data_IF_639769074009
#
_entry.id   IF_639769074009
#
_cell.length_a   1.000
_cell.length_b   1.000
_cell.length_c   1.000
_cell.angle_alpha   90.00
_cell.angle_beta   90.00
_cell.angle_gamma   90.00
#
_symmetry.space_group_name_H-M   'P 1'
#
loop_
_entity.id
_entity.type
_entity.pdbx_description
1 polymer ?
#
# COMPACT_ATOMS: atom_id res chain seq x y z
N UNK A 1 10.78 -72.99 -58.79
CA UNK A 1 9.95 -73.42 -58.02
C UNK A 1 10.51 -73.00 -56.58
N UNK A 2 9.61 -72.21 -55.86
CA UNK A 2 10.01 -71.91 -54.95
C UNK A 2 10.04 -73.58 -53.74
N UNK A 3 11.18 -73.10 -52.67
CA UNK A 3 10.89 -73.59 -51.68
C UNK A 3 11.44 -72.54 -50.38
N UNK A 4 11.09 -72.71 -49.12
CA UNK A 4 10.66 -71.20 -48.38
C UNK A 4 12.11 -70.99 -47.07
N UNK A 5 12.41 -69.63 -47.33
CA UNK A 5 12.85 -69.24 -46.03
C UNK A 5 12.86 -70.10 -44.85
N UNK A 6 13.75 -70.40 -44.33
CA UNK A 6 14.00 -70.98 -42.74
C UNK A 6 14.58 -69.77 -42.19
N UNK A 7 13.61 -69.15 -41.74
CA UNK A 7 13.91 -67.82 -40.71
C UNK A 7 14.48 -68.27 -39.60
N UNK A 8 16.05 -68.76 -39.16
CA UNK A 8 16.49 -68.65 -37.99
C UNK A 8 15.84 -67.71 -37.27
N UNK A 9 14.91 -68.15 -36.17
CA UNK A 9 14.78 -67.34 -34.94
C UNK A 9 15.71 -67.51 -34.16
N UNK A 10 16.45 -66.28 -34.31
CA UNK A 10 17.39 -66.70 -33.32
C UNK A 10 17.39 -66.54 -32.05
N UNK A 11 17.19 -67.82 -30.98
CA UNK A 11 16.81 -68.44 -29.74
C UNK A 11 17.44 -67.04 -29.43
N UNK A 12 16.27 -66.15 -28.11
CA UNK A 12 16.70 -65.38 -27.52
C UNK A 12 17.25 -65.82 -26.32
N UNK A 13 18.84 -65.37 -26.14
CA UNK A 13 18.99 -65.59 -24.57
C UNK A 13 18.35 -65.57 -23.63
N UNK A 14 17.44 -65.97 -22.48
CA UNK A 14 16.92 -66.00 -21.65
C UNK A 14 17.81 -65.12 -20.75
N UNK A 15 19.14 -65.20 -20.25
CA UNK A 15 20.09 -64.45 -19.59
C UNK A 15 20.56 -63.67 -19.87
N UNK A 16 20.94 -63.59 -21.40
CA UNK A 16 21.40 -62.08 -21.61
C UNK A 16 19.87 -61.21 -21.73
N UNK A 17 19.13 -61.29 -21.97
CA UNK A 17 17.89 -60.58 -22.00
C UNK A 17 17.07 -60.06 -20.46
N UNK A 18 17.48 -61.24 -19.67
CA UNK A 18 17.46 -61.00 -18.26
C UNK A 18 18.29 -59.60 -17.85
N UNK A 19 19.45 -59.93 -18.12
CA UNK A 19 20.82 -59.12 -17.85
C UNK A 19 20.34 -57.59 -18.22
N UNK A 20 19.92 -57.67 -19.51
CA UNK A 20 19.82 -56.50 -20.26
C UNK A 20 18.50 -55.29 -19.53
N UNK A 21 17.43 -56.35 -19.27
CA UNK A 21 15.88 -55.51 -18.50
C UNK A 21 16.68 -55.29 -17.22
N UNK A 22 17.50 -56.06 -16.51
CA UNK A 22 17.92 -55.90 -15.44
C UNK A 22 18.24 -54.21 -15.53
N UNK A 23 19.92 -54.11 -16.16
CA UNK A 23 20.22 -52.64 -16.06
C UNK A 23 19.21 -51.93 -16.75
N UNK A 24 17.96 -51.81 -17.57
CA UNK A 24 17.37 -51.06 -17.76
C UNK A 24 16.67 -50.23 -16.85
N UNK A 25 16.33 -51.22 -15.77
CA UNK A 25 15.61 -51.20 -14.55
C UNK A 25 16.50 -50.63 -13.85
N UNK A 26 17.36 -50.86 -13.28
CA UNK A 26 18.35 -50.06 -12.86
C UNK A 26 18.85 -48.46 -12.85
N UNK A 27 19.08 -48.25 -14.40
CA UNK A 27 18.99 -46.95 -15.31
C UNK A 27 17.75 -46.19 -15.15
N UNK A 28 16.49 -46.75 -15.07
CA UNK A 28 15.34 -45.91 -14.79
C UNK A 28 15.00 -45.52 -13.28
N UNK A 29 15.72 -46.42 -12.56
CA UNK A 29 15.34 -46.14 -11.09
C UNK A 29 16.16 -44.92 -10.80
N UNK A 30 17.98 -45.01 -11.03
CA UNK A 30 18.59 -43.92 -10.61
C UNK A 30 17.97 -42.19 -11.84
N UNK A 31 16.94 -42.60 -12.55
CA UNK A 31 16.57 -41.51 -13.79
C UNK A 31 15.40 -40.92 -12.80
N UNK A 32 14.51 -41.72 -12.53
CA UNK A 32 13.28 -41.31 -11.63
C UNK A 32 13.97 -40.60 -9.98
N UNK A 33 14.97 -41.19 -9.73
CA UNK A 33 15.33 -40.64 -8.03
C UNK A 33 15.90 -39.08 -8.71
N UNK A 34 16.89 -39.17 -9.74
CA UNK A 34 17.15 -37.46 -10.01
C UNK A 34 15.82 -36.57 -10.38
N UNK A 35 15.24 -37.15 -11.19
CA UNK A 35 14.02 -36.47 -11.55
C UNK A 35 13.28 -36.07 -10.57
N UNK A 36 13.04 -36.39 -9.28
CA UNK A 36 12.38 -36.41 -8.21
C UNK A 36 13.29 -35.47 -7.32
N UNK A 37 14.35 -35.41 -7.30
CA UNK A 37 15.18 -34.46 -6.95
C UNK A 37 15.10 -33.41 -7.57
N UNK A 38 15.23 -33.28 -8.37
CA UNK A 38 15.10 -31.93 -9.62
C UNK A 38 13.80 -31.31 -9.18
N UNK A 39 12.31 -32.16 -9.33
CA UNK A 39 10.90 -31.28 -8.72
C UNK A 39 11.28 -30.87 -7.63
N UNK A 40 11.97 -31.38 -6.33
CA UNK A 40 12.05 -31.39 -5.04
C UNK A 40 12.99 -29.90 -4.85
N UNK A 41 13.99 -29.56 -6.03
CA UNK A 41 14.85 -28.13 -6.27
C UNK A 41 13.48 -27.14 -6.69
N UNK A 42 12.86 -27.40 -7.97
CA UNK A 42 11.92 -26.60 -8.07
C UNK A 42 10.93 -26.00 -7.72
N UNK A 43 10.84 -27.01 -6.83
CA UNK A 43 9.03 -26.48 -5.54
C UNK A 43 9.98 -25.59 -4.75
N UNK A 44 11.24 -25.84 -4.26
CA UNK A 44 11.57 -24.41 -3.60
C UNK A 44 12.25 -23.50 -4.02
N UNK A 45 12.51 -23.54 -5.16
CA UNK A 45 12.68 -22.00 -6.11
C UNK A 45 11.57 -21.56 -6.12
N UNK A 46 10.30 -22.27 -6.74
CA UNK A 46 9.03 -21.53 -6.75
C UNK A 46 8.56 -21.18 -5.12
N UNK A 47 8.52 -21.81 -4.25
CA UNK A 47 8.22 -20.91 -2.92
C UNK A 47 8.92 -19.98 -2.71
N UNK A 48 10.10 -19.61 -2.91
CA UNK A 48 11.13 -18.70 -2.65
C UNK A 48 10.28 -17.35 -3.84
N UNK A 49 10.53 -17.86 -4.99
CA UNK A 49 9.99 -16.86 -5.61
C UNK A 49 8.88 -16.21 -5.30
N UNK A 50 7.79 -16.78 -5.18
CA UNK A 50 6.39 -16.37 -4.69
C UNK A 50 6.96 -15.58 -3.21
N UNK A 51 6.93 -16.30 -2.31
CA UNK A 51 7.78 -15.04 -1.19
C UNK A 51 8.32 -13.84 -2.10
N UNK A 52 9.16 -13.59 -2.49
CA UNK A 52 10.12 -12.43 -3.08
C UNK A 52 8.63 -11.67 -3.93
N UNK A 53 7.78 -12.29 -4.45
CA UNK A 53 6.99 -11.50 -5.29
C UNK A 53 5.91 -10.70 -4.50
N UNK A 54 5.73 -11.40 -3.65
CA UNK A 54 5.06 -10.47 -2.42
C UNK A 54 5.80 -9.36 -1.85
N UNK A 55 6.43 -9.86 -1.51
CA UNK A 55 8.01 -8.60 -0.66
C UNK A 55 7.83 -7.15 -1.49
N UNK A 56 7.90 -7.69 -3.12
CA UNK A 56 8.13 -6.90 -4.18
C UNK A 56 7.05 -6.06 -4.29
N UNK A 57 5.78 -6.34 -4.11
CA UNK A 57 4.30 -5.81 -4.10
C UNK A 57 4.16 -4.63 -2.85
N UNK A 58 4.58 -5.76 -1.76
CA UNK A 58 4.31 -4.41 -0.54
C UNK A 58 5.03 -3.68 -0.52
N UNK A 59 6.84 -3.66 -1.38
CA UNK A 59 7.47 -2.37 -1.33
C UNK A 59 7.00 -1.67 -2.07
N UNK A 60 6.62 -1.99 -3.25
CA UNK A 60 6.50 -1.38 -4.46
C UNK A 60 4.79 -0.33 -3.91
N UNK A 61 4.03 -0.82 -3.22
CA UNK A 61 3.04 -0.21 -2.36
C UNK A 61 3.19 0.96 -1.55
N UNK A 62 4.32 0.49 -0.69
CA UNK A 62 4.70 1.48 -0.15
C UNK A 62 5.86 2.94 -0.71
N UNK A 63 6.20 2.13 -1.45
CA UNK A 63 7.27 3.33 -2.60
C UNK A 63 5.92 4.47 -3.24
N UNK A 64 5.31 3.19 -3.20
CA UNK A 64 4.07 4.70 -4.41
C UNK A 64 3.38 5.36 -3.09
N UNK A 65 2.88 4.79 -2.19
CA UNK A 65 2.31 5.98 -1.04
C UNK A 65 3.17 7.20 -0.23
N UNK A 66 4.55 6.79 -0.48
CA UNK A 66 5.84 7.84 -0.08
C UNK A 66 6.28 8.76 -0.97
N UNK A 67 5.87 8.07 -2.48
CA UNK A 67 6.05 9.24 -3.37
C UNK A 67 4.77 10.19 -4.07
N UNK A 68 3.45 9.53 -3.49
CA UNK A 68 2.32 10.32 -3.31
C UNK A 68 2.45 11.26 -2.40
N UNK A 69 2.52 10.92 -1.09
CA UNK A 69 3.03 12.06 0.27
C UNK A 69 4.05 13.12 -0.29
N UNK A 70 5.03 12.23 -0.67
CA UNK A 70 5.97 13.28 -1.12
C UNK A 70 5.85 14.83 -2.29
N UNK A 71 5.07 13.91 -3.24
CA UNK A 71 4.48 14.59 -4.33
C UNK A 71 3.43 15.93 -4.28
N UNK A 72 2.92 15.38 -3.07
CA UNK A 72 1.84 16.15 -2.53
C UNK A 72 2.62 17.46 -1.53
N UNK A 73 3.34 17.12 -0.79
CA UNK A 73 3.53 18.26 0.07
C UNK A 73 4.99 18.61 -0.82
N UNK A 74 5.10 18.90 -2.02
CA UNK A 74 6.19 19.70 -2.79
C UNK A 74 5.49 20.25 -3.47
N UNK A 75 4.00 19.94 -3.92
CA UNK A 75 2.86 20.77 -4.70
C UNK A 75 1.88 22.02 -3.97
N UNK A 76 2.17 21.26 -1.92
CA UNK A 76 1.46 22.18 -1.16
C UNK A 76 2.62 23.54 -1.08
N UNK A 77 3.80 23.26 -1.15
CA UNK A 77 4.62 24.45 -0.62
C UNK A 77 4.85 25.01 -1.96
N UNK A 78 5.19 24.57 -3.41
CA UNK A 78 5.28 25.67 -4.21
C UNK A 78 3.86 26.39 -4.48
N UNK A 79 2.87 25.99 -4.14
CA UNK A 79 1.59 27.34 -4.73
C UNK A 79 1.35 27.55 -3.66
N UNK A 80 1.80 27.62 -2.13
CA UNK A 80 1.75 28.76 -1.17
C UNK A 80 2.69 29.59 -1.03
N UNK A 81 4.34 29.17 -1.61
CA UNK A 81 5.32 29.89 -2.30
C UNK A 81 4.39 30.93 -3.37
N UNK A 82 3.90 30.70 -4.33
CA UNK A 82 3.73 31.49 -5.44
C UNK A 82 2.72 32.32 -5.30
N UNK A 83 1.45 32.27 -4.26
CA UNK A 83 0.46 33.08 -4.70
C UNK A 83 -0.07 34.07 -3.68
N UNK A 84 0.19 35.41 -3.94
CA UNK A 84 -0.75 36.54 -3.42
C UNK A 84 -2.07 36.40 -2.79
N UNK A 85 -2.91 34.98 -2.74
CA UNK A 85 -3.96 34.70 -2.38
C UNK A 85 -4.28 33.41 -1.71
N UNK A 86 -3.96 33.70 0.02
CA UNK A 86 -3.59 32.59 0.88
C UNK A 86 -4.98 31.76 1.17
N UNK A 87 -6.23 32.54 1.05
CA UNK A 87 -7.64 31.98 1.10
C UNK A 87 -7.79 31.06 0.59
N UNK A 88 -7.47 31.86 -0.90
CA UNK A 88 -7.94 30.46 -2.12
C UNK A 88 -6.70 29.26 -2.13
N UNK A 89 -5.69 29.57 -2.20
CA UNK A 89 -5.02 28.98 -1.90
C UNK A 89 -5.35 27.41 -0.90
N UNK A 90 -5.40 28.28 0.40
CA UNK A 90 -5.78 26.96 1.25
C UNK A 90 -7.29 26.29 1.16
N UNK A 91 -8.14 26.86 0.36
CA UNK A 91 -9.18 26.32 0.38
C UNK A 91 -8.89 25.15 -0.60
N UNK A 92 -8.18 25.45 -1.81
CA UNK A 92 -7.94 24.42 -2.53
C UNK A 92 -7.30 23.09 -2.24
N UNK A 93 -6.20 23.65 -1.34
CA UNK A 93 -5.36 22.66 -0.67
C UNK A 93 -6.23 21.68 -0.27
N UNK A 94 -7.41 22.09 0.54
CA UNK A 94 -7.76 21.91 1.55
C UNK A 94 -8.89 20.67 0.81
N UNK A 95 -9.47 20.79 -0.05
CA UNK A 95 -10.01 19.95 -1.14
C UNK A 95 -9.25 19.09 -1.02
N UNK A 96 -8.29 18.76 -1.98
CA UNK A 96 -7.12 17.62 -2.36
C UNK A 96 -7.15 16.88 -0.58
N UNK A 97 -6.45 17.57 0.26
CA UNK A 97 -6.09 16.34 1.74
C UNK A 97 -7.50 16.14 1.98
N UNK A 98 -8.44 16.54 1.70
CA UNK A 98 -9.88 15.86 2.09
C UNK A 98 -10.33 15.13 1.14
N UNK A 99 -10.18 14.92 0.28
CA UNK A 99 -10.38 13.71 -1.19
C UNK A 99 -9.39 12.55 -0.68
N UNK A 100 -7.89 12.94 -0.23
CA UNK A 100 -7.20 11.94 -0.09
C UNK A 100 -7.40 10.88 1.77
N UNK A 101 -7.44 11.92 2.24
CA UNK A 101 -7.65 11.68 3.92
C UNK A 101 -9.17 10.39 4.28
N UNK A 102 -10.03 10.49 3.27
CA UNK A 102 -11.27 9.98 3.65
C UNK A 102 -11.92 10.36 5.35
N UNK A 103 -11.97 11.71 5.07
CA UNK A 103 -12.55 12.48 6.16
C UNK A 103 -13.83 13.09 5.87
N UNK A 104 -14.84 13.32 6.78
CA UNK A 104 -16.14 13.53 7.07
C UNK A 104 -15.83 15.25 6.56
N UNK A 105 -15.14 15.67 7.42
CA UNK A 105 -15.13 16.98 7.62
C UNK A 105 -13.57 17.37 7.64
N UNK A 106 -13.89 18.75 7.45
CA UNK A 106 -12.28 19.35 7.67
C UNK A 106 -12.59 21.57 6.85
N UNK A 107 -11.13 21.62 7.99
CA UNK A 107 -11.46 23.02 7.95
C UNK A 107 -10.30 23.64 8.34
N UNK A 108 -9.78 24.52 7.57
CA UNK A 108 -8.36 25.49 8.30
C UNK A 108 -8.71 26.84 8.82
N UNK A 109 -8.38 26.84 10.04
CA UNK A 109 -8.64 28.43 10.95
C UNK A 109 -7.21 29.43 10.97
N UNK A 110 -7.33 30.80 10.43
CA UNK A 110 -6.22 31.86 10.82
C UNK A 110 -6.57 32.46 12.42
N UNK A 111 -5.52 32.77 12.57
CA UNK A 111 -5.57 33.62 13.69
C UNK A 111 -5.56 35.01 13.61
N UNK A 112 -6.59 35.55 14.11
CA UNK A 112 -6.52 37.10 14.42
C UNK A 112 -5.83 37.49 15.50
N UNK A 113 -4.08 37.95 15.48
CA UNK A 113 -3.93 38.05 16.64
C UNK A 113 -4.14 39.43 17.46
N UNK A 114 -4.79 40.78 16.94
CA UNK A 114 -5.38 41.84 17.40
C UNK A 114 -6.64 41.42 18.20
N UNK A 115 -7.69 40.25 18.02
CA UNK A 115 -8.72 39.65 19.04
C UNK A 115 -8.30 38.24 19.16
N UNK A 116 -7.28 38.07 19.35
CA UNK A 116 -6.80 36.41 19.68
C UNK A 116 -7.99 35.45 19.69
N UNK A 117 -8.39 35.43 18.77
CA UNK A 117 -9.66 34.50 17.86
C UNK A 117 -9.44 34.12 16.42
N UNK A 118 -9.94 32.51 16.85
CA UNK A 118 -9.39 32.07 15.21
C UNK A 118 -11.08 32.11 14.34
N UNK A 119 -10.25 32.32 13.05
CA UNK A 119 -11.54 32.20 12.26
C UNK A 119 -11.37 31.25 11.30
N UNK A 120 -12.46 30.74 10.86
CA UNK A 120 -12.29 29.74 9.10
C UNK A 120 -12.45 30.18 8.07
N UNK A 121 -11.30 29.92 7.28
CA UNK A 121 -10.94 30.81 6.46
C UNK A 121 -11.13 29.34 4.70
N UNK A 122 -11.24 28.24 5.10
CA UNK A 122 -11.90 27.12 4.23
C UNK A 122 -12.05 25.97 4.99
N UNK A 123 -13.33 25.38 4.40
CA UNK A 123 -13.86 24.06 5.07
C UNK A 123 -14.78 23.20 3.95
N UNK A 124 -14.18 21.94 4.06
CA UNK A 124 -15.16 20.70 3.39
C UNK A 124 -15.99 19.81 4.13
N UNK A 125 -17.13 19.32 4.00
CA UNK A 125 -18.04 18.90 4.72
C UNK A 125 -18.93 19.72 6.10
N UNK A 126 -18.79 21.30 5.50
CA UNK A 126 -19.78 22.02 6.00
C UNK A 126 -20.02 23.24 4.83
N UNK A 127 -20.94 24.54 5.37
CA UNK A 127 -21.36 25.16 4.88
C UNK A 127 -20.21 26.01 5.00
N UNK A 128 -19.41 26.62 3.94
CA UNK A 128 -18.19 27.70 3.84
C UNK A 128 -18.58 29.25 4.34
N UNK A 129 -20.12 29.78 4.11
CA UNK A 129 -20.69 30.79 4.68
C UNK A 129 -20.95 30.65 5.66
N UNK A 130 -21.39 29.94 6.42
CA UNK A 130 -21.84 29.68 7.81
C UNK A 130 -20.46 29.74 9.10
N UNK A 131 -19.53 28.86 8.29
CA UNK A 131 -18.61 28.18 9.35
C UNK A 131 -17.33 29.91 9.35
N UNK A 132 -17.83 30.69 8.43
CA UNK A 132 -16.90 31.87 7.92
C UNK A 132 -17.49 32.57 9.19
N UNK A 133 -18.55 32.64 9.67
CA UNK A 133 -19.27 33.41 10.83
C UNK A 133 -18.56 33.26 12.25
N UNK A 134 -18.27 31.28 12.58
CA UNK A 134 -17.44 31.28 13.62
C UNK A 134 -16.34 32.10 13.88
N UNK A 135 -16.30 32.35 15.39
CA UNK A 135 -14.97 32.87 15.89
C UNK A 135 -14.75 31.63 17.45
N UNK A 136 -13.68 31.41 17.47
CA UNK A 136 -13.23 30.63 18.76
C UNK A 136 -11.96 31.34 19.02
N UNK A 137 -12.83 32.09 20.54
CA UNK A 137 -11.06 32.47 21.40
C UNK A 137 -9.85 31.55 21.80
N UNK A 138 -8.63 32.23 21.19
CA UNK A 138 -7.68 31.14 21.78
C UNK A 138 -7.30 30.60 23.18
N UNK A 139 -6.62 29.40 23.27
CA UNK A 139 -7.32 28.90 24.82
C UNK A 139 -8.65 27.75 24.77
N UNK A 140 -9.61 28.45 23.92
CA UNK A 140 -10.66 27.46 24.01
C UNK A 140 -11.17 26.47 22.64
N UNK A 141 -11.56 25.34 23.29
CA UNK A 141 -11.64 24.51 22.06
C UNK A 141 -10.70 23.28 22.18
N UNK A 142 -10.57 22.46 21.36
CA UNK A 142 -9.28 21.96 20.92
C UNK A 142 -8.31 22.54 20.05
N UNK A 143 -9.01 23.94 19.14
CA UNK A 143 -8.37 24.39 18.31
C UNK A 143 -7.59 25.56 19.03
N UNK A 144 -8.25 26.37 19.72
CA UNK A 144 -8.03 27.49 20.40
C UNK A 144 -6.69 26.94 21.61
N UNK A 145 -6.74 25.99 22.00
CA UNK A 145 -5.57 24.97 22.86
C UNK A 145 -4.17 24.57 21.86
N UNK A 146 -4.42 24.39 20.90
CA UNK A 146 -3.98 24.01 19.33
C UNK A 146 -3.12 25.69 19.35
N UNK A 147 -3.41 26.40 19.34
CA UNK A 147 -3.45 27.35 18.82
C UNK A 147 -2.69 28.34 20.00
N UNK A 148 -2.94 27.97 20.78
CA UNK A 148 -2.29 28.58 22.20
C UNK A 148 -0.79 27.49 22.16
N UNK A 149 -0.63 26.58 22.63
CA UNK A 149 0.59 25.62 23.14
C UNK A 149 1.05 25.44 21.38
N UNK A 150 0.67 25.25 20.36
CA UNK A 150 1.79 25.13 19.46
C UNK A 150 1.69 23.55 18.55
N UNK A 151 1.13 22.96 19.94
CA UNK A 151 1.48 21.42 20.59
C UNK A 151 0.16 20.78 19.27
N UNK A 152 0.35 20.04 18.34
CA UNK A 152 -0.30 18.69 17.36
C UNK A 152 -1.50 18.56 18.35
N UNK A 153 -2.55 18.23 18.38
CA UNK A 153 -3.16 16.92 19.13
C UNK A 153 -4.63 16.38 18.74
N UNK A 154 -4.29 14.96 18.61
CA UNK A 154 -4.96 14.07 17.83
C UNK A 154 -6.21 13.71 18.90
N UNK A 155 -7.21 13.58 19.03
CA UNK A 155 -8.72 13.10 19.68
C UNK A 155 -9.52 12.23 19.19
N UNK A 156 -9.11 10.51 19.69
CA UNK A 156 -10.20 9.55 19.29
C UNK A 156 -11.10 9.91 19.62
N UNK A 157 -11.85 10.44 20.55
CA UNK A 157 -13.35 10.74 20.84
C UNK A 157 -13.18 11.96 21.44
N UNK A 158 -14.47 12.55 20.77
CA UNK A 158 -14.18 14.37 21.32
C UNK A 158 -15.34 13.77 22.13
N UNK A 159 -16.22 13.45 22.66
CA UNK A 159 -17.54 13.03 23.57
C UNK A 159 -16.47 12.96 24.84
N UNK A 160 -15.60 12.23 24.50
CA UNK A 160 -14.09 12.35 25.98
C UNK A 160 -13.23 13.31 26.12
N UNK A 161 -13.01 14.12 25.58
CA UNK A 161 -11.75 15.13 25.40
C UNK A 161 -12.96 16.29 26.38
N UNK A 162 -11.89 16.64 27.44
CA UNK A 162 -12.65 17.63 28.08
C UNK A 162 -12.07 19.27 27.02
N UNK A 163 -11.35 18.95 26.63
CA UNK A 163 -11.23 20.55 25.64
C UNK A 163 -12.42 20.62 24.50
N UNK A 164 -13.03 19.52 24.19
CA UNK A 164 -13.61 19.21 23.06
C UNK A 164 -15.04 20.37 23.69
N UNK A 165 -15.36 21.51 23.57
CA UNK A 165 -16.47 22.25 23.56
C UNK A 165 -17.42 21.78 22.42
N UNK A 166 -18.52 21.33 22.15
CA UNK A 166 -19.44 21.17 21.62
C UNK A 166 -19.49 22.87 20.61
N UNK A 167 -18.94 23.27 19.63
CA UNK A 167 -18.95 24.05 18.93
C UNK A 167 -19.06 23.71 17.41
N UNK A 168 -20.03 23.49 17.11
CA UNK A 168 -20.54 22.83 16.01
C UNK A 168 -21.28 23.84 15.42
N UNK A 169 -20.75 24.66 14.05
CA UNK A 169 -21.15 25.04 13.05
C UNK A 169 -22.28 24.45 12.17
#
# INVERSE_FOLDING_TARGET
MEEPLEAEEGKIDPQREMERLRRLVEEKDTMLRQQEDALGRLRLMMEELEEKSRQLDEARERLHREITRASLFTEISTQLSMSRNLEKNLEYLLGRLHALMDVEKSSVMLLDSSKQELRIIAARGVSLEKARAFRLPVGEGVAGWVADTGRRLIVPNTHKEPLYTRTNP
#
